data_IF_000554455161
#
_entry.id   IF_000554455161
#
_cell.length_a   1.000
_cell.length_b   1.000
_cell.length_c   1.000
_cell.angle_alpha   90.00
_cell.angle_beta   90.00
_cell.angle_gamma   90.00
#
_symmetry.space_group_name_H-M   'P 1'
#
loop_
_entity.id
_entity.type
_entity.pdbx_description
1 polymer ?
#
# COMPACT_ATOMS: atom_id res chain seq x y z
N UNK A 1 -5.89 -0.12 12.36
CA UNK A 1 -4.51 0.51 11.72
C UNK A 1 -3.44 -0.01 11.44
N UNK A 2 -2.73 -0.05 10.53
CA UNK A 2 -1.13 -0.42 10.30
C UNK A 2 -0.73 0.65 9.87
N UNK A 3 0.70 1.40 10.38
CA UNK A 3 1.58 2.02 10.12
C UNK A 3 2.76 1.04 9.37
N UNK A 4 2.93 2.02 8.54
CA UNK A 4 3.85 1.42 7.10
C UNK A 4 5.36 2.50 7.12
N UNK A 5 6.46 2.48 7.13
CA UNK A 5 7.16 3.39 6.41
C UNK A 5 7.86 2.87 4.67
N UNK A 6 7.60 3.98 4.31
CA UNK A 6 7.62 3.77 2.50
C UNK A 6 8.37 4.94 1.81
N UNK A 7 9.09 4.13 0.94
CA UNK A 7 9.98 5.01 0.54
C UNK A 7 9.47 4.80 -1.52
N UNK A 8 9.57 5.82 -2.06
CA UNK A 8 9.33 5.93 -3.51
C UNK A 8 10.75 6.81 -3.85
N UNK A 9 11.15 6.16 -5.36
CA UNK A 9 12.71 6.80 -5.67
C UNK A 9 11.79 7.47 -7.17
N UNK A 10 12.10 8.87 -7.06
CA UNK A 10 11.45 9.66 -8.05
C UNK A 10 12.00 11.00 -8.68
N UNK A 11 11.89 11.52 -9.62
CA UNK A 11 12.55 13.05 -9.53
C UNK A 11 11.47 14.02 -9.11
N UNK A 12 10.56 13.16 -8.97
CA UNK A 12 9.16 14.23 -8.05
C UNK A 12 8.26 13.03 -7.56
N UNK A 13 7.99 13.45 -6.32
CA UNK A 13 7.29 12.55 -5.79
C UNK A 13 6.13 13.35 -4.94
N UNK A 14 4.62 12.78 -5.02
CA UNK A 14 3.36 13.16 -4.21
C UNK A 14 2.91 12.58 -3.65
N UNK A 15 1.96 12.87 -2.47
CA UNK A 15 1.60 12.21 -1.21
C UNK A 15 1.07 10.83 -1.86
N UNK A 16 0.42 11.17 -3.07
CA UNK A 16 -0.79 10.04 -3.10
C UNK A 16 0.53 8.88 -4.20
N UNK A 17 1.73 9.17 -3.75
CA UNK A 17 2.76 7.96 -4.78
C UNK A 17 3.11 7.29 -3.51
N UNK A 18 3.23 7.82 -2.48
CA UNK A 18 3.47 7.34 -1.12
C UNK A 18 2.28 6.61 -0.46
N UNK A 19 1.23 7.45 -0.66
CA UNK A 19 0.13 6.37 -0.74
C UNK A 19 -0.53 4.80 -1.43
N UNK A 20 -0.62 5.06 -2.39
CA UNK A 20 -0.36 4.25 -3.22
C UNK A 20 0.51 3.00 -3.03
N UNK A 21 2.04 3.66 -2.82
CA UNK A 21 3.32 2.44 -2.69
C UNK A 21 2.91 1.99 -1.28
N UNK A 22 2.28 2.40 -0.26
CA UNK A 22 2.13 2.12 0.83
C UNK A 22 0.88 1.28 1.04
N UNK A 23 -0.51 1.36 0.34
CA UNK A 23 -1.08 0.29 -0.32
C UNK A 23 -1.09 -0.54 -0.47
N UNK A 24 0.03 -0.64 -1.61
CA UNK A 24 0.31 -1.81 -3.00
C UNK A 24 0.98 -2.51 -2.02
N UNK A 25 2.60 -2.31 -1.34
CA UNK A 25 3.08 -3.00 -0.14
C UNK A 25 2.42 -3.56 0.66
N UNK A 26 1.27 -3.06 1.53
CA UNK A 26 0.62 -4.14 2.11
C UNK A 26 -0.92 -5.23 1.54
N UNK A 27 -0.87 -4.49 0.39
CA UNK A 27 -1.97 -5.74 -0.13
C UNK A 27 -0.73 -7.21 -0.97
N UNK A 28 0.30 -6.68 -2.11
CA UNK A 28 0.74 -7.92 -2.17
C UNK A 28 2.49 -8.33 -2.06
N UNK A 29 2.74 -7.64 -1.36
CA UNK A 29 4.21 -7.96 -0.76
C UNK A 29 3.99 -8.36 1.00
N UNK A 30 3.15 -7.68 1.63
CA UNK A 30 3.16 -7.46 3.14
C UNK A 30 4.09 -6.82 3.50
N UNK A 31 4.37 -6.74 5.17
CA UNK A 31 4.99 -6.24 5.67
C UNK A 31 6.20 -6.75 7.25
N UNK A 32 7.10 -6.89 6.71
CA UNK A 32 7.78 -7.35 8.08
C UNK A 32 7.40 -6.35 9.13
N UNK A 33 7.08 -6.85 10.22
CA UNK A 33 7.40 -5.75 11.51
C UNK A 33 8.65 -5.64 11.67
N UNK A 34 8.45 -4.52 12.73
CA UNK A 34 10.15 -4.46 13.26
C UNK A 34 9.87 -5.11 14.58
N UNK A 35 10.65 -4.93 15.27
CA UNK A 35 11.80 -5.70 16.59
C UNK A 35 10.57 -6.26 17.10
N UNK A 36 9.33 -5.74 16.98
CA UNK A 36 8.40 -7.04 17.78
C UNK A 36 7.80 -8.21 17.32
N UNK A 37 8.62 -8.23 15.68
CA UNK A 37 8.41 -9.79 15.30
C UNK A 37 6.94 -9.76 14.56
N UNK A 38 5.88 -8.77 14.59
CA UNK A 38 4.72 -8.64 14.32
C UNK A 38 4.73 -8.59 12.39
N UNK A 39 4.94 -9.78 11.88
CA UNK A 39 4.53 -9.80 10.56
C UNK A 39 3.46 -9.66 9.68
N UNK A 40 3.17 -9.05 8.91
CA UNK A 40 1.95 -8.43 8.24
C UNK A 40 2.05 -9.55 6.85
N UNK A 41 1.34 -10.48 6.87
CA UNK A 41 1.33 -11.16 5.02
C UNK A 41 0.75 -10.12 4.10
N UNK A 42 0.89 -10.62 3.03
CA UNK A 42 0.27 -9.69 2.07
C UNK A 42 -1.17 -10.25 2.06
N UNK A 43 -2.26 -9.72 1.72
CA UNK A 43 -3.32 -9.85 1.25
C UNK A 43 -3.77 -10.98 0.36
N UNK A 44 -2.95 -10.16 -0.49
CA UNK A 44 -3.40 -10.99 -1.99
C UNK A 44 -1.96 -11.64 -2.60
N UNK A 45 -1.78 -13.16 -3.65
CA UNK A 45 -0.94 -13.13 -4.14
C UNK A 45 -0.29 -12.08 -5.41
N UNK A 46 0.67 -11.92 -5.60
CA UNK A 46 1.08 -11.01 -7.05
C UNK A 46 0.08 -11.45 -8.28
N UNK A 47 0.10 -12.53 -8.23
CA UNK A 47 -0.51 -12.89 -9.42
C UNK A 47 -2.43 -12.64 -9.88
N UNK A 48 -2.93 -12.37 -8.11
CA UNK A 48 -4.01 -11.33 -8.32
C UNK A 48 -3.82 -10.03 -9.26
N UNK A 49 -2.78 -9.53 -9.11
CA UNK A 49 -2.48 -7.79 -10.08
C UNK A 49 -2.71 -8.25 -11.30
N UNK A 50 -2.32 -9.12 -11.23
CA UNK A 50 -2.26 -9.94 -12.67
C UNK A 50 -3.53 -10.12 -13.55
N UNK A 51 -4.44 -10.92 -13.02
CA UNK A 51 -5.38 -11.70 -12.88
C UNK A 51 -6.89 -10.26 -12.77
N UNK A 52 -6.60 -8.90 -12.15
CA UNK A 52 -7.74 -8.11 -11.65
C UNK A 52 -6.99 -6.63 -12.25
N UNK A 53 -5.75 -6.75 -13.29
CA UNK A 53 -5.62 -5.76 -13.72
C UNK A 53 -6.09 -4.65 -14.02
N UNK A 54 -7.34 -4.59 -14.78
CA UNK A 54 -8.60 -3.37 -15.16
C UNK A 54 -8.52 -2.72 -13.72
N UNK A 55 -9.63 -3.56 -12.43
CA UNK A 55 -9.69 -3.40 -11.31
C UNK A 55 -8.45 -2.31 -10.38
N UNK A 56 -7.03 -3.37 -10.32
CA UNK A 56 -6.12 -2.72 -9.65
C UNK A 56 -5.87 -1.49 -10.61
N UNK A 57 -5.57 -1.26 -11.60
CA UNK A 57 -5.12 0.21 -12.67
C UNK A 57 -6.22 1.32 -12.16
N UNK A 58 -7.46 0.90 -11.93
CA UNK A 58 -8.18 1.84 -11.03
C UNK A 58 -8.45 2.56 -9.95
N UNK A 59 -7.75 1.10 -9.18
CA UNK A 59 -8.08 1.45 -8.02
C UNK A 59 -6.34 2.12 -7.29
N UNK A 60 -5.73 1.87 -7.94
CA UNK A 60 -3.98 2.32 -7.47
C UNK A 60 -3.87 3.96 -8.51
N UNK A 61 -4.50 4.06 -9.35
CA UNK A 61 -4.53 5.22 -9.79
C UNK A 61 -4.21 6.63 -9.03
N UNK A 62 -4.00 7.48 -9.85
CA UNK A 62 -3.58 8.75 -8.88
C UNK A 62 -4.71 9.70 -8.32
N UNK A 63 -5.19 9.10 -8.52
CA UNK A 63 -6.68 9.74 -8.09
C UNK A 63 -7.93 8.45 -7.36
N UNK A 64 -7.75 7.68 -7.58
CA UNK A 64 -8.17 5.84 -7.42
C UNK A 64 -8.31 5.85 -5.70
N UNK A 65 -9.64 5.44 -5.50
CA UNK A 65 -9.90 4.65 -4.41
C UNK A 65 -8.71 4.16 -3.22
N UNK A 66 -7.57 3.85 -3.85
CA UNK A 66 -6.45 3.63 -2.57
C UNK A 66 -6.14 4.69 -1.62
N UNK A 67 -6.03 6.07 -1.94
CA UNK A 67 -5.91 7.13 -1.48
C UNK A 67 -7.38 7.40 0.07
N UNK A 68 -8.16 7.14 0.09
CA UNK A 68 -9.06 6.90 1.26
C UNK A 68 -8.81 5.95 2.50
N UNK A 69 -8.32 4.92 1.88
CA UNK A 69 -7.11 3.77 2.84
C UNK A 69 -5.93 4.21 3.31
N UNK A 70 -5.75 5.02 2.57
CA UNK A 70 -4.02 5.66 2.94
C UNK A 70 -3.75 7.21 3.93
N UNK A 71 -3.77 7.25 4.58
CA UNK A 71 -3.62 8.78 5.23
C UNK A 71 -1.52 8.72 5.67
N UNK A 72 -1.07 9.82 5.43
CA UNK A 72 0.34 10.19 5.50
C UNK A 72 0.42 10.68 6.88
N UNK A 73 1.46 10.35 8.17
CA UNK A 73 1.61 11.06 9.07
C UNK A 73 2.54 12.45 8.80
N UNK A 74 2.12 13.87 9.22
CA UNK A 74 2.16 14.75 8.92
C UNK A 74 3.81 15.07 9.76
N UNK A 75 4.58 15.62 9.46
CA UNK A 75 5.85 15.85 9.70
C UNK A 75 6.84 13.89 9.64
N UNK A 76 6.43 13.24 9.45
CA UNK A 76 7.25 11.91 9.22
C UNK A 76 7.75 11.83 7.76
N UNK A 77 7.99 12.93 7.04
CA UNK A 77 8.48 13.30 5.88
C UNK A 77 9.90 12.93 5.70
N UNK A 78 10.30 12.07 4.86
CA UNK A 78 11.90 12.10 5.34
C UNK A 78 12.26 12.18 3.42
N UNK A 79 12.72 13.08 2.64
CA UNK A 79 13.60 13.58 1.34
C UNK A 79 14.80 13.62 1.42
N UNK A 80 15.55 12.69 0.83
CA UNK A 80 16.79 12.46 0.60
C UNK A 80 17.17 12.38 -1.01
N UNK A 81 17.65 13.78 -0.97
CA UNK A 81 18.71 13.65 -2.67
C UNK A 81 19.75 12.42 -2.83
N UNK A 82 19.20 11.94 -4.19
CA UNK A 82 20.60 10.96 -4.59
C UNK A 82 21.27 11.41 -5.60
N UNK A 83 21.89 10.64 -6.16
CA UNK A 83 23.05 10.85 -7.73
C UNK A 83 21.64 10.84 -8.95
N UNK A 84 20.64 9.36 -8.72
CA UNK A 84 19.42 9.43 -9.91
C UNK A 84 18.75 10.15 -9.71
N UNK A 85 18.42 11.13 -8.53
CA UNK A 85 16.79 11.56 -8.17
C UNK A 85 16.43 11.63 -6.77
N UNK A 86 15.63 11.93 -6.24
CA UNK A 86 14.78 12.08 -5.25
C UNK A 86 14.23 10.93 -3.86
N UNK A 87 14.78 10.07 -3.41
CA UNK A 87 14.07 9.36 -2.47
C UNK A 87 13.15 10.16 -1.68
N UNK A 88 12.03 9.82 -1.93
CA UNK A 88 11.21 10.69 -0.44
C UNK A 88 10.11 9.39 0.18
N UNK A 89 10.74 9.30 1.25
CA UNK A 89 9.22 8.54 2.22
C UNK A 89 8.74 9.13 3.69
N UNK A 90 7.79 8.65 3.81
CA UNK A 90 6.53 8.99 5.33
C UNK A 90 6.26 8.01 5.69
N UNK A 91 6.04 8.25 6.70
CA UNK A 91 5.08 7.24 7.30
C UNK A 91 3.31 7.09 7.07
N UNK A 92 2.93 5.72 6.80
CA UNK A 92 1.62 6.11 6.30
C UNK A 92 0.59 4.92 7.18
N UNK A 93 -0.21 5.58 7.26
CA UNK A 93 -1.03 4.83 8.08
C UNK A 93 -2.23 4.18 7.09
N UNK A 94 -2.21 3.03 7.29
CA UNK A 94 -3.19 2.08 6.34
C UNK A 94 -4.60 1.59 7.04
N UNK A 95 -5.29 1.83 6.62
CA UNK A 95 -6.40 0.95 7.04
C UNK A 95 -6.95 -0.45 6.65
N UNK A 96 -5.95 -1.39 7.31
CA UNK A 96 -5.44 -2.61 6.57
C UNK A 96 -7.27 -3.22 6.39
N UNK A 97 -8.13 -2.62 7.54
CA UNK A 97 -9.64 -3.49 7.40
C UNK A 97 -10.77 -3.05 6.40
N UNK A 98 -10.58 -2.02 6.31
CA UNK A 98 -11.13 -1.38 5.19
C UNK A 98 -11.04 -1.43 3.85
N UNK A 99 -9.81 -1.75 3.47
CA UNK A 99 -9.29 -1.89 2.65
C UNK A 99 -9.13 -3.51 2.32
N UNK A 100 -9.49 -4.27 3.24
CA UNK A 100 -9.34 -5.64 2.72
C UNK A 100 -11.09 -6.05 2.54
N UNK A 101 -11.57 -5.41 2.96
CA UNK A 101 -13.45 -5.18 2.50
C UNK A 101 -13.38 -5.24 1.00
N UNK A 102 -13.17 -3.83 0.46
CA UNK A 102 -12.89 -3.58 -0.73
C UNK A 102 -12.69 -4.19 -1.80
N UNK A 103 -10.91 -4.96 -1.52
CA UNK A 103 -10.72 -5.94 -1.99
C UNK A 103 -11.10 -7.29 -1.96
N UNK A 104 -12.16 -7.75 -1.36
CA UNK A 104 -12.66 -8.92 -1.09
C UNK A 104 -13.95 -8.41 -1.78
N UNK A 105 -14.65 -7.60 -2.02
CA UNK A 105 -15.66 -7.20 -2.60
C UNK A 105 -15.70 -7.23 -4.51
N UNK A 106 -13.97 -6.63 -4.57
CA UNK A 106 -13.87 -6.53 -5.92
C UNK A 106 -13.39 -8.09 -6.58
N UNK A 107 -13.04 -9.42 -5.13
CA UNK A 107 -12.57 -10.53 -5.76
C UNK A 107 -11.06 -10.57 -5.69
N UNK A 108 -10.26 -9.42 -5.57
CA UNK A 108 -8.91 -9.58 -5.44
C UNK A 108 -8.50 -10.36 -4.20
N UNK A 109 -8.78 -10.20 -3.42
CA UNK A 109 -9.03 -11.13 -2.04
C UNK A 109 -9.68 -12.01 -1.62
N UNK A 110 -9.18 -13.38 -1.47
CA UNK A 110 -10.36 -14.26 -1.00
C UNK A 110 -10.59 -13.96 0.47
N UNK A 111 -12.07 -14.23 0.51
CA UNK A 111 -12.72 -13.50 1.91
C UNK A 111 -12.62 -14.60 3.51
N UNK A 112 -12.09 -14.59 4.11
CA UNK A 112 -12.04 -15.39 5.63
C UNK A 112 -12.95 -16.74 5.39
N UNK A 113 -14.00 -16.29 4.55
CA UNK A 113 -15.11 -17.30 5.13
C UNK A 113 -15.13 -18.17 4.14
N UNK A 114 -13.62 -18.17 3.42
CA UNK A 114 -14.52 -19.31 2.09
C UNK A 114 -13.43 -20.36 2.71
N UNK A 115 -13.06 -20.48 3.67
CA UNK A 115 -12.37 -21.64 4.68
C UNK A 115 -12.90 -22.71 5.18
N UNK A 116 -14.47 -22.34 5.50
CA UNK A 116 -15.41 -23.09 6.77
C UNK A 116 -16.08 -24.26 5.74
#
# INVERSE_FOLDING_TARGET
>A
MLLVKVFVYSKKVTDQDLKRAAVHGVVFRGCSGNNSGAKQPAMAPAESEASHSEFCNGFFAAQGECQNYASIIAGSYERVKTSKGVKSGAIVQVDKKALRKALEKAGVVRPLSAGF
#
